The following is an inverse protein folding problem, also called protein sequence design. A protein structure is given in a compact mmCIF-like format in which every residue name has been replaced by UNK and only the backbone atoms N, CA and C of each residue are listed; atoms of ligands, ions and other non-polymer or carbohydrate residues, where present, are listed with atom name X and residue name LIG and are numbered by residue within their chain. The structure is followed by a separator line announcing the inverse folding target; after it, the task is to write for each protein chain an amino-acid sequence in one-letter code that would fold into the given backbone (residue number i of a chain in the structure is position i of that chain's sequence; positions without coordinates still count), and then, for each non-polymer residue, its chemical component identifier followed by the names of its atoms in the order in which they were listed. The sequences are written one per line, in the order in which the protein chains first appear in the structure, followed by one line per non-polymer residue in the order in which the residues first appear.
data_IF_265180712222
#
_entry.id   IF_265180712222
#
_cell.length_a   1.000
_cell.length_b   1.000
_cell.length_c   1.000
_cell.angle_alpha   90.00
_cell.angle_beta   90.00
_cell.angle_gamma   90.00
#
_symmetry.space_group_name_H-M   'P 1'
#
loop_
_entity.id
_entity.type
_entity.pdbx_description
1 polymer ?
#
# COMPACT_ATOMS: atom_id res chain seq x y z
N UNK A 1 -1.06 5.22 -12.16
CA UNK A 1 -0.57 5.42 -10.87
C UNK A 1 0.35 3.69 -10.97
N UNK A 2 1.32 4.07 -9.84
CA UNK A 2 2.19 2.41 -9.35
C UNK A 2 1.00 1.24 -8.25
N UNK A 3 -0.07 1.99 -7.74
CA UNK A 3 -0.59 1.37 -7.42
C UNK A 3 -0.50 1.55 -5.95
N UNK A 4 -0.19 2.51 -5.21
CA UNK A 4 0.04 2.70 -3.67
C UNK A 4 -1.33 2.79 -2.68
N UNK A 5 -2.80 3.71 -3.45
CA UNK A 5 -3.98 3.50 -3.13
C UNK A 5 -4.17 1.86 -2.84
N UNK A 6 -4.15 1.29 -3.80
CA UNK A 6 -4.66 -0.49 -4.29
C UNK A 6 -4.09 -1.08 -3.16
N UNK A 7 -2.19 -0.92 -2.80
CA UNK A 7 -1.41 -1.40 -1.65
C UNK A 7 -2.82 -1.04 -0.08
N UNK A 8 -3.15 0.10 -0.40
CA UNK A 8 -3.51 0.10 1.24
C UNK A 8 -5.14 -0.48 1.33
N UNK A 9 -5.85 -0.22 0.20
CA UNK A 9 -6.88 -0.72 0.27
C UNK A 9 -6.97 -2.66 0.29
N UNK A 10 -5.88 -3.04 -0.16
CA UNK A 10 -5.58 -4.45 0.39
C UNK A 10 -5.65 -4.77 1.55
N UNK A 11 -4.17 -3.81 1.82
CA UNK A 11 -3.88 -4.07 3.38
C UNK A 11 -5.01 -4.04 4.67
N UNK A 12 -5.65 -2.58 4.33
CA UNK A 12 -6.89 -2.42 5.18
C UNK A 12 -7.50 -3.38 5.65
N UNK A 13 -8.17 -4.23 3.91
CA UNK A 13 -8.83 -4.97 4.21
C UNK A 13 -8.90 -6.32 4.72
N UNK A 14 -7.36 -6.75 4.66
CA UNK A 14 -6.85 -7.96 5.06
C UNK A 14 -6.12 -7.98 6.39
N UNK A 15 -6.21 -7.06 6.68
CA UNK A 15 -5.87 -6.23 8.58
C UNK A 15 -6.86 -6.84 9.39
N UNK A 16 -7.65 -6.19 8.73
CA UNK A 16 -9.39 -5.91 9.20
C UNK A 16 -9.84 -7.30 9.32
N UNK A 17 -10.09 -8.10 8.01
CA UNK A 17 -10.29 -9.46 8.24
C UNK A 17 -9.61 -10.17 8.91
N UNK A 18 -8.02 -9.77 9.40
CA UNK A 18 -7.37 -10.50 10.70
C UNK A 18 -7.72 -9.84 12.29
N UNK A 19 -8.49 -9.40 12.11
CA UNK A 19 -9.31 -8.61 13.62
C UNK A 19 -8.48 -7.21 14.14
N UNK A 20 -7.50 -7.11 13.39
CA UNK A 20 -7.37 -5.29 13.38
C UNK A 20 -8.62 -4.67 13.27
N UNK A 21 -8.46 -3.12 14.23
CA UNK A 21 -8.76 -2.14 13.83
C UNK A 21 -8.05 -1.68 12.54
N UNK A 22 -8.70 -0.92 11.81
CA UNK A 22 -7.56 -0.17 10.79
C UNK A 22 -7.87 1.51 10.42
N UNK A 23 -7.57 1.98 10.69
CA UNK A 23 -7.32 3.49 10.40
C UNK A 23 -6.84 3.99 8.91
N UNK A 24 -7.27 4.31 8.10
CA UNK A 24 -6.88 4.59 6.95
C UNK A 24 -6.76 6.29 6.39
N UNK A 25 -5.34 6.71 5.83
CA UNK A 25 -5.82 8.38 6.33
C UNK A 25 -5.52 8.63 4.33
N UNK A 26 -6.51 8.97 3.96
CA UNK A 26 -6.56 9.57 2.44
C UNK A 26 -5.64 11.09 2.24
N UNK A 27 -4.35 11.01 2.27
CA UNK A 27 -3.58 11.97 1.65
C UNK A 27 -3.29 12.18 0.59
N UNK A 28 -4.10 11.43 -0.61
CA UNK A 28 -3.40 11.60 -1.98
C UNK A 28 -4.55 12.49 -2.24
N UNK A 29 -4.03 14.02 -3.02
CA UNK A 29 -4.78 14.52 -3.93
C UNK A 29 -5.87 14.37 -4.37
N UNK A 30 -5.23 13.04 -5.11
CA UNK A 30 -6.35 12.34 -5.88
C UNK A 30 -7.47 11.51 -5.44
N UNK A 31 -7.53 11.45 -4.13
CA UNK A 31 -8.92 11.19 -3.05
C UNK A 31 -9.58 9.77 -3.39
N UNK A 32 -8.49 8.90 -4.20
CA UNK A 32 -8.58 7.55 -4.73
C UNK A 32 -9.54 6.74 -3.75
N UNK A 33 -8.57 6.53 -2.42
CA UNK A 33 -9.54 5.70 -1.16
C UNK A 33 -10.91 6.38 -0.59
N UNK A 34 -10.89 7.95 -0.53
CA UNK A 34 -12.35 8.54 -0.29
C UNK A 34 -13.69 8.00 -1.50
N UNK A 35 -13.30 7.88 -2.82
CA UNK A 35 -14.30 7.41 -3.57
C UNK A 35 -14.34 5.63 -3.52
N UNK A 36 -13.38 5.09 -3.03
CA UNK A 36 -13.74 3.99 -2.55
C UNK A 36 -14.20 3.40 -1.38
N UNK A 37 -14.31 4.17 -0.51
CA UNK A 37 -14.94 4.04 0.84
C UNK A 37 -15.94 4.82 0.38
N UNK A 38 -16.81 5.55 -0.51
CA UNK A 38 -18.25 6.45 -0.93
C UNK A 38 -18.70 5.13 -1.36
N UNK A 39 -18.54 3.99 -2.07
CA UNK A 39 -19.10 2.74 -1.96
C UNK A 39 -19.33 1.72 -1.47
N UNK A 40 -18.66 2.02 0.19
CA UNK A 40 -18.77 1.10 0.99
C UNK A 40 -17.28 0.55 1.58
N UNK A 41 -16.97 0.86 2.85
CA UNK A 41 -15.82 -0.22 3.72
C UNK A 41 -16.40 -1.32 3.99
N UNK A 42 -14.85 -1.91 4.50
CA UNK A 42 -15.23 -3.43 5.16
C UNK A 42 -15.31 -2.86 6.54
N UNK A 43 -16.01 -3.66 7.65
CA UNK A 43 -15.85 -3.46 9.23
C UNK A 43 -14.94 -3.57 9.63
N UNK A 44 -14.77 -2.56 10.58
CA UNK A 44 -13.32 -2.38 11.00
C UNK A 44 -12.44 -1.60 10.62
N UNK A 45 -12.91 -0.74 9.22
CA UNK A 45 -12.03 0.41 8.55
C UNK A 45 -12.55 0.99 8.49
N UNK A 46 -11.88 2.12 9.08
CA UNK A 46 -12.34 3.78 9.20
C UNK A 46 -11.57 4.77 7.96
N UNK A 47 -11.61 5.36 7.47
CA UNK A 47 -10.98 6.26 6.58
C UNK A 47 -11.39 7.76 6.77
N UNK A 48 -10.29 8.09 7.07
CA UNK A 48 -10.04 10.03 7.51
C UNK A 48 -9.70 10.12 6.13
N UNK A 49 -10.06 11.70 5.94
CA UNK A 49 -9.74 12.43 4.44
C UNK A 49 -9.15 13.83 5.31
N UNK A 50 -8.92 14.90 3.99
CA UNK A 50 -9.24 16.08 4.24
C UNK A 50 -7.68 16.59 5.36
N UNK A 51 -6.81 15.94 5.40
CA UNK A 51 -5.58 15.77 6.73
C UNK A 51 -5.08 16.82 5.71
N UNK A 52 -4.41 17.88 6.73
CA UNK A 52 -3.50 18.91 6.50
C UNK A 52 -1.82 18.41 7.17
N UNK A 53 -0.92 19.27 6.22
CA UNK A 53 0.19 18.76 7.15
C UNK A 53 0.75 19.27 8.22
N UNK A 54 0.24 20.39 8.53
CA UNK A 54 0.06 20.30 10.42
C UNK A 54 -0.32 19.11 11.18
N UNK A 55 -1.90 18.18 10.65
CA UNK A 55 -2.53 17.69 10.73
C UNK A 55 -2.22 15.84 11.09
N UNK A 56 -1.22 15.36 9.79
CA UNK A 56 -0.71 14.34 9.95
C UNK A 56 -0.69 13.70 11.34
N UNK A 57 0.80 14.00 11.79
CA UNK A 57 1.06 13.69 12.91
C UNK A 57 0.22 13.52 14.39
N UNK A 58 -0.72 14.57 14.12
CA UNK A 58 -1.77 14.13 15.48
C UNK A 58 -2.51 12.81 14.79
N UNK A 59 -3.10 13.09 13.78
CA UNK A 59 -3.93 12.36 13.24
C UNK A 59 -3.50 10.71 13.14
N UNK A 60 -2.30 10.62 13.15
CA UNK A 60 -1.18 9.20 13.42
C UNK A 60 -1.68 9.41 14.68
N UNK A 61 -1.01 9.74 15.40
CA UNK A 61 -1.33 9.36 17.01
C UNK A 61 -2.14 9.31 17.62
N UNK A 62 -3.41 9.97 16.81
CA UNK A 62 -4.66 9.47 17.55
C UNK A 62 -5.36 8.43 16.82
N UNK A 63 -5.07 8.04 15.86
CA UNK A 63 -5.26 6.53 15.50
C UNK A 63 -4.71 5.19 15.96
N UNK A 64 -3.58 5.34 16.31
CA UNK A 64 -2.39 4.80 16.57
C UNK A 64 -3.58 3.63 18.09
N UNK A 65 -2.76 3.07 18.88
CA UNK A 65 -3.03 2.15 19.72
C UNK A 65 -3.21 0.24 19.59
N UNK A 66 -3.28 -0.16 20.86
CA UNK A 66 -3.41 -1.54 20.93
C UNK A 66 -4.15 -2.07 19.63
N UNK A 67 -3.57 -3.14 19.17
CA UNK A 67 -4.13 -4.03 17.76
C UNK A 67 -5.29 -3.14 17.05
N UNK A 68 -4.88 -1.90 16.90
CA UNK A 68 -4.74 -1.04 15.51
C UNK A 68 -3.74 -0.95 14.70
N UNK A 69 -4.32 -1.06 13.79
CA UNK A 69 -3.07 -0.18 12.44
C UNK A 69 -3.75 0.92 11.64
N UNK A 70 -2.79 2.17 11.39
CA UNK A 70 -2.38 3.11 10.49
C UNK A 70 -2.16 3.06 9.87
N UNK A 71 -2.83 3.19 8.39
CA UNK A 71 -2.41 2.70 6.96
C UNK A 71 -2.27 4.23 6.24
N UNK A 72 -1.25 5.23 5.68
CA UNK A 72 -1.47 6.25 5.35
C UNK A 72 -0.86 6.33 3.62
N UNK A 73 -2.21 6.46 2.69
CA UNK A 73 -2.09 6.98 1.47
C UNK A 73 -1.35 8.18 1.09
N UNK A 74 -0.26 8.22 0.97
CA UNK A 74 0.73 9.57 0.50
C UNK A 74 0.30 9.89 -1.17
N UNK A 75 0.57 11.32 -1.60
CA UNK A 75 0.84 11.17 -2.80
C UNK A 75 2.40 10.56 -3.41
N UNK A 76 2.64 10.58 -4.79
CA UNK A 76 4.15 10.12 -4.81
C UNK A 76 5.03 11.27 -5.20
N UNK A 77 4.86 12.02 -4.69
CA UNK A 77 5.89 13.58 -4.86
C UNK A 77 6.76 13.58 -3.77
N UNK A 78 8.18 13.89 -3.52
CA UNK A 78 8.58 14.64 -1.98
C UNK A 78 7.77 15.98 -1.86
N UNK A 79 7.30 16.14 -0.21
CA UNK A 79 6.54 16.65 0.17
C UNK A 79 6.85 16.61 1.72
N UNK A 80 6.64 17.99 2.60
CA UNK A 80 6.51 17.88 3.75
C UNK A 80 5.63 16.84 4.72
N UNK A 81 4.46 16.85 3.86
CA UNK A 81 3.84 15.98 4.69
C UNK A 81 4.06 15.10 4.68
N UNK A 82 4.69 14.09 3.38
CA UNK A 82 5.68 12.81 3.03
C UNK A 82 6.27 12.47 4.11
N UNK A 83 7.55 13.48 4.53
CA UNK A 83 8.31 13.64 5.30
C UNK A 83 7.93 13.37 6.59
N UNK A 84 6.95 13.92 7.73
CA UNK A 84 6.82 13.80 8.73
C UNK A 84 5.32 12.53 8.48
N UNK A 85 5.13 11.98 7.55
CA UNK A 85 4.32 10.32 7.38
C UNK A 85 5.42 9.70 7.55
N UNK A 86 6.39 9.44 7.26
CA UNK A 86 7.85 8.96 7.28
C UNK A 86 8.51 8.57 8.61
N UNK A 87 8.61 9.76 9.36
CA UNK A 87 8.63 10.09 10.05
C UNK A 87 8.42 9.63 11.51
N UNK A 88 7.03 9.20 11.38
CA UNK A 88 5.82 8.10 12.74
C UNK A 88 6.02 6.74 12.31
N UNK A 89 6.01 6.04 10.75
CA UNK A 89 6.12 5.54 10.70
C UNK A 89 6.85 4.28 10.70
N UNK A 90 6.41 2.83 11.48
CA UNK A 90 6.73 1.89 12.15
C UNK A 90 7.09 0.51 10.41
N UNK A 91 6.50 0.84 9.27
CA UNK A 91 7.16 -0.10 8.23
C UNK A 91 6.69 1.31 6.86
N UNK A 92 7.69 1.84 5.90
CA UNK A 92 7.46 2.32 4.65
C UNK A 92 7.06 1.30 3.72
N UNK A 93 6.11 1.48 2.72
CA UNK A 93 5.97 0.52 1.83
C UNK A 93 6.06 1.48 0.65
N UNK A 94 6.97 0.87 -0.46
CA UNK A 94 7.26 1.47 -1.99
C UNK A 94 6.76 0.59 -2.92
N UNK A 95 5.49 0.70 -3.10
CA UNK A 95 5.22 0.35 -4.49
C UNK A 95 5.83 0.56 -6.03
N UNK A 96 6.37 -0.13 -6.68
CA UNK A 96 7.25 -0.16 -7.91
C UNK A 96 6.43 -0.97 -8.86
N UNK A 97 5.76 -0.40 -10.35
CA UNK A 97 5.87 -1.37 -11.48
C UNK A 97 6.93 -2.03 -12.04
N UNK A 98 7.48 -2.76 -12.72
CA UNK A 98 9.31 -3.58 -13.19
C UNK A 98 8.72 -2.81 -14.47
N UNK A 99 8.88 -1.43 -14.58
CA UNK A 99 9.44 -0.15 -15.38
C UNK A 99 10.48 0.42 -15.27
N UNK A 100 11.17 0.88 -16.35
CA UNK A 100 12.57 1.76 -16.44
C UNK A 100 12.37 2.94 -15.42
N UNK A 101 10.74 3.90 -16.14
CA UNK A 101 10.37 5.11 -14.88
C UNK A 101 9.60 5.15 -13.92
N UNK A 102 8.76 3.88 -13.62
CA UNK A 102 8.83 3.41 -12.14
C UNK A 102 9.95 3.10 -11.12
N UNK A 103 11.05 2.30 -11.92
CA UNK A 103 12.08 2.19 -11.18
C UNK A 103 12.91 3.68 -10.98
N UNK A 104 12.92 4.72 -11.97
CA UNK A 104 12.89 6.23 -11.28
C UNK A 104 12.81 6.75 -10.08
N UNK A 105 11.14 6.57 -9.94
CA UNK A 105 10.62 7.27 -9.03
C UNK A 105 10.26 6.37 -7.80
N UNK A 106 10.36 5.49 -7.89
CA UNK A 106 10.70 4.50 -6.92
C UNK A 106 12.67 4.42 -6.41
N UNK A 107 13.05 4.92 -6.83
CA UNK A 107 14.72 5.61 -6.12
C UNK A 107 14.57 6.94 -5.75
N UNK A 108 13.91 7.84 -6.28
CA UNK A 108 13.36 9.03 -5.57
C UNK A 108 12.72 8.29 -4.05
N UNK A 109 11.59 8.31 -3.75
CA UNK A 109 11.50 7.50 -2.97
C UNK A 109 11.75 7.21 -1.81
N UNK A 110 13.03 5.86 -2.36
CA UNK A 110 14.19 5.23 -1.17
C UNK A 110 15.06 6.31 -0.97
N UNK A 111 15.82 7.62 -1.75
CA UNK A 111 16.59 8.48 -1.40
C UNK A 111 15.73 9.51 -0.47
N UNK A 112 14.54 10.13 -0.53
CA UNK A 112 13.60 10.51 0.49
C UNK A 112 14.05 9.52 2.31
N UNK A 113 13.72 8.62 2.00
CA UNK A 113 13.58 7.47 2.70
C UNK A 113 15.21 7.91 3.79
N UNK A 114 15.90 7.72 2.78
CA UNK A 114 17.75 7.74 3.40
C UNK A 114 17.58 9.39 4.04
N UNK A 115 17.64 10.40 3.29
CA UNK A 115 17.30 12.19 4.00
C UNK A 115 17.00 11.70 5.35
N UNK A 116 15.78 11.50 5.49
CA UNK A 116 14.77 11.18 6.76
C UNK A 116 15.21 10.51 7.87
N UNK A 117 16.10 9.28 7.38
CA UNK A 117 17.33 8.41 8.22
C UNK A 117 18.38 8.98 8.68
N UNK A 118 19.12 10.28 8.06
CA UNK A 118 19.71 11.28 8.11
C UNK A 118 19.61 12.39 9.25
N UNK A 119 18.26 12.81 9.15
CA UNK A 119 17.56 14.03 9.66
C UNK A 119 17.16 13.69 11.28
N UNK A 120 16.66 12.24 11.14
CA UNK A 120 16.28 11.68 12.72
C UNK A 120 17.49 10.91 13.48
N UNK A 121 18.55 10.81 12.58
CA UNK A 121 20.03 9.72 13.18
C UNK A 121 19.30 8.47 13.82
N UNK A 122 18.12 8.09 13.19
CA UNK A 122 17.67 6.41 13.47
C UNK A 122 17.05 5.90 11.82
N UNK A 123 17.13 4.75 11.61
CA UNK A 123 17.11 4.08 10.43
C UNK A 123 15.17 3.57 10.79
N UNK A 124 14.86 4.05 9.30
CA UNK A 124 13.56 3.65 9.04
C UNK A 124 13.02 2.74 8.46
N UNK A 125 12.16 1.69 8.64
CA UNK A 125 12.13 0.08 7.99
C UNK A 125 11.25 -0.03 7.01
N UNK A 126 11.78 0.01 5.49
CA UNK A 126 11.25 0.12 5.02
C UNK A 126 11.55 -1.24 3.57
N UNK A 127 10.43 -1.27 2.96
CA UNK A 127 10.49 -2.48 2.11
C UNK A 127 9.36 -1.82 0.42
N UNK A 128 9.85 -2.55 -0.35
CA UNK A 128 9.70 -2.67 -1.92
C UNK A 128 8.82 -3.34 -2.30
N UNK A 129 7.11 -3.24 -2.82
CA UNK A 129 6.73 -4.26 -3.12
C UNK A 129 6.41 -3.98 -5.24
N UNK A 130 6.53 -4.85 -6.06
CA UNK A 130 6.42 -5.11 -7.31
C UNK A 130 4.94 -5.04 -7.32
N UNK A 131 4.36 -4.00 -8.21
CA UNK A 131 2.94 -3.76 -8.51
C UNK A 131 2.69 -4.46 -10.07
N UNK A 132 1.63 -4.69 -10.43
CA UNK A 132 1.03 -4.68 -11.66
C UNK A 132 1.83 -5.98 -12.87
N UNK A 133 2.46 -6.98 -11.97
CA UNK A 133 3.61 -7.83 -12.38
C UNK A 133 2.72 -8.73 -13.61
N UNK A 134 3.22 -9.86 -13.91
CA UNK A 134 2.97 -10.52 -14.85
C UNK A 134 2.23 -11.93 -13.86
N UNK A 135 1.29 -12.54 -14.08
CA UNK A 135 0.76 -13.83 -13.21
C UNK A 135 1.38 -14.81 -14.17
N UNK A 136 2.22 -14.75 -15.28
CA UNK A 136 2.29 -16.07 -15.78
C UNK A 136 3.68 -16.08 -15.41
N UNK A 137 4.83 -15.25 -16.19
CA UNK A 137 5.86 -14.95 -16.49
C UNK A 137 6.92 -13.82 -15.60
N UNK A 138 7.48 -13.80 -14.78
CA UNK A 138 8.80 -12.43 -14.33
C UNK A 138 9.42 -12.34 -15.40
N UNK A 139 8.62 -10.86 -16.20
CA UNK A 139 9.64 -10.33 -17.00
C UNK A 139 11.16 -10.12 -16.56
N UNK A 140 12.02 -9.94 -18.17
CA UNK A 140 13.55 -10.06 -18.10
C UNK A 140 13.83 -8.44 -16.97
N UNK A 141 13.37 -7.34 -17.24
CA UNK A 141 13.00 -6.27 -16.33
C UNK A 141 12.85 -6.04 -14.79
N UNK A 142 11.72 -7.23 -14.77
CA UNK A 142 11.34 -7.60 -13.57
C UNK A 142 12.16 -8.15 -12.87
N UNK A 143 12.99 -8.90 -13.30
CA UNK A 143 14.39 -9.71 -12.54
C UNK A 143 15.39 -9.35 -12.58
N UNK A 144 15.86 -8.71 -13.33
CA UNK A 144 17.18 -7.27 -13.03
C UNK A 144 16.86 -6.37 -11.85
N UNK A 145 15.72 -5.68 -12.02
CA UNK A 145 14.95 -4.79 -11.22
C UNK A 145 15.22 -5.48 -9.64
N UNK A 146 14.42 -6.47 -9.24
CA UNK A 146 14.33 -7.30 -8.00
C UNK A 146 15.89 -7.87 -7.59
N UNK A 147 17.22 -7.90 -8.23
CA UNK A 147 18.25 -8.38 -8.37
C UNK A 147 18.88 -6.85 -8.15
N UNK A 148 19.13 -5.99 -8.71
CA UNK A 148 19.12 -4.41 -8.21
C UNK A 148 18.76 -3.92 -6.82
N UNK A 149 17.30 -4.16 -6.91
CA UNK A 149 17.12 -3.72 -5.26
C UNK A 149 17.46 -4.67 -4.11
N UNK A 150 17.82 -6.01 -3.99
CA UNK A 150 18.41 -6.71 -3.20
C UNK A 150 20.03 -6.63 -3.39
N UNK A 151 20.86 -6.59 -4.30
CA UNK A 151 21.83 -5.63 -4.38
C UNK A 151 22.38 -4.52 -3.61
N UNK A 152 21.48 -3.74 -3.78
CA UNK A 152 21.16 -2.59 -2.47
C UNK A 152 20.82 -2.70 -1.47
N UNK A 153 20.68 -3.69 -0.85
CA UNK A 153 20.31 -4.23 0.33
C UNK A 153 18.68 -3.84 0.86
N UNK A 154 18.48 -3.48 0.04
CA UNK A 154 16.67 -2.83 -0.34
C UNK A 154 15.92 -4.56 -0.36
N UNK A 155 14.43 -4.18 1.04
CA UNK A 155 13.61 -5.35 1.11
C UNK A 155 12.67 -5.49 0.33
N UNK A 156 12.65 -6.25 -0.52
CA UNK A 156 11.47 -7.02 -1.48
C UNK A 156 10.76 -7.92 -0.99
N UNK A 157 9.11 -6.87 -0.75
CA UNK A 157 8.40 -8.19 -0.37
C UNK A 157 7.77 -8.74 -1.43
N UNK A 158 7.92 -10.41 -1.18
CA UNK A 158 6.90 -11.53 -1.88
C UNK A 158 5.97 -11.78 -1.05
N UNK A 159 4.28 -12.11 -1.86
CA UNK A 159 4.81 -11.90 -3.58
C UNK A 159 4.40 -10.10 -4.07
N UNK A 160 5.26 -10.63 -5.44
CA UNK A 160 4.48 -9.33 -5.68
C UNK A 160 3.10 -9.01 -6.06
N UNK A 161 2.36 -7.95 -6.23
CA UNK A 161 0.80 -7.40 -6.85
C UNK A 161 0.89 -7.99 -7.88
N UNK A 162 -0.21 -8.99 -8.81
CA UNK A 162 -0.07 -9.30 -9.83
C UNK A 162 -1.47 -8.22 -10.31
N UNK A 163 -1.01 -8.01 -11.80
CA UNK A 163 -2.20 -7.31 -12.22
C UNK A 163 -3.33 -8.17 -12.49
N UNK A 164 -4.28 -7.59 -11.81
CA UNK A 164 -5.66 -7.94 -11.56
C UNK A 164 -6.76 -7.17 -12.00
N UNK A 165 -8.02 -7.54 -12.86
CA UNK A 165 -9.25 -6.98 -13.07
C UNK A 165 -9.69 -6.46 -11.53
N UNK A 166 -9.49 -7.29 -10.29
CA UNK A 166 -10.93 -6.88 -9.35
C UNK A 166 -9.94 -6.21 -8.52
N UNK A 167 -9.07 -5.85 -8.74
CA UNK A 167 -7.84 -4.79 -7.90
C UNK A 167 -8.73 -3.18 -8.37
N UNK A 168 -8.57 -3.25 -9.74
CA UNK A 168 -9.44 -2.21 -9.87
C UNK A 168 -10.57 -1.81 -9.94
N UNK A 169 -11.61 -2.90 -9.91
CA UNK A 169 -12.93 -3.15 -9.83
C UNK A 169 -13.48 -2.93 -8.34
N UNK A 170 -12.51 -3.28 -7.50
CA UNK A 170 -12.41 -2.15 -6.10
C UNK A 170 -12.53 -0.81 -6.05
N UNK A 171 -12.62 -0.33 -6.47
CA UNK A 171 -12.54 1.39 -6.43
C UNK A 171 -13.42 1.39 -7.46
N UNK A 172 -14.34 1.03 -7.82
CA UNK A 172 -15.74 0.80 -9.22
C UNK A 172 -16.54 0.30 -7.67
N UNK A 173 -16.10 -0.86 -7.18
CA UNK A 173 -17.69 -1.11 -6.30
C UNK A 173 -17.42 -0.94 -5.21
N UNK A 174 -16.33 -0.85 -4.24
CA UNK A 174 -16.04 -0.51 -2.71
C UNK A 174 -16.20 -1.59 -2.11
N UNK A 175 -15.84 -1.65 -0.97
CA UNK A 175 -15.86 -3.16 -0.18
C UNK A 175 -14.36 -4.04 -0.04
N UNK A 176 -14.27 -4.91 -0.21
CA UNK A 176 -13.16 -6.05 -0.19
C UNK A 176 -13.51 -7.36 -1.26
N UNK A 177 -12.43 -7.75 -1.64
CA UNK A 177 -12.94 -8.68 -2.48
C UNK A 177 -13.23 -9.97 -1.99
N UNK A 178 -13.33 -9.95 -0.48
CA UNK A 178 -14.00 -10.95 -0.13
C UNK A 178 -15.79 -10.78 -0.17
N UNK A 179 -16.03 -9.78 -0.51
CA UNK A 179 -17.50 -9.30 -0.92
C UNK A 179 -17.72 -9.68 -1.81
N UNK A 180 -16.39 -8.75 -2.43
CA UNK A 180 -16.49 -9.02 -4.32
C UNK A 180 -16.75 -10.47 -4.81
N UNK A 181 -16.10 -11.41 -3.87
CA UNK A 181 -16.31 -12.79 -4.54
C UNK A 181 -17.81 -13.39 -4.16
N UNK A 182 -18.48 -12.99 -2.76
CA UNK A 182 -19.96 -13.65 -2.84
C UNK A 182 -20.82 -12.90 -3.64
N UNK A 183 -20.36 -11.83 -4.16
CA UNK A 183 -21.16 -10.79 -5.09
C UNK A 183 -21.22 -10.71 -6.39
N UNK A 184 -21.28 -11.57 -7.37
CA UNK A 184 -21.00 -11.99 -8.90
C UNK A 184 -21.68 -10.57 -9.40
N UNK A 185 -22.61 -9.66 -8.99
CA UNK A 185 -22.62 -8.58 -9.87
C UNK A 185 -21.74 -7.19 -9.24
N UNK A 186 -20.78 -7.32 -8.38
CA UNK A 186 -19.59 -6.47 -8.51
C UNK A 186 -17.88 -6.56 -9.15
N UNK A 187 -18.30 -7.50 -10.27
CA UNK A 187 -16.94 -7.95 -10.96
C UNK A 187 -17.63 -8.21 -12.30
N UNK A 188 -16.86 -7.84 -13.27
CA UNK A 188 -16.73 -8.53 -14.67
C UNK A 188 -16.47 -9.59 -15.09
N UNK A 189 -16.30 -10.52 -14.40
CA UNK A 189 -15.53 -12.00 -14.48
C UNK A 189 -14.01 -12.32 -14.08
N UNK A 190 -13.63 -11.48 -13.59
CA UNK A 190 -12.18 -11.60 -13.15
C UNK A 190 -12.02 -12.55 -11.81
N UNK A 191 -10.99 -13.11 -12.10
CA UNK A 191 -10.57 -14.37 -10.97
C UNK A 191 -10.86 -13.75 -9.27
N UNK A 192 -11.52 -13.38 -9.17
CA UNK A 192 -11.33 -12.69 -7.55
C UNK A 192 -10.92 -13.73 -6.80
N UNK A 193 -10.68 -15.18 -6.85
CA UNK A 193 -10.31 -15.81 -5.88
C UNK A 193 -8.81 -15.94 -5.81
N UNK A 194 -7.96 -15.83 -7.13
CA UNK A 194 -6.91 -15.86 -7.50
C UNK A 194 -6.24 -14.25 -6.77
N UNK A 195 -6.75 -13.07 -6.90
CA UNK A 195 -6.70 -11.84 -6.46
C UNK A 195 -6.56 -12.01 -4.97
N UNK A 196 -7.80 -12.43 -4.55
CA UNK A 196 -7.71 -12.43 -3.12
C UNK A 196 -6.64 -13.58 -2.14
N UNK A 197 -6.15 -14.53 -3.06
CA UNK A 197 -5.16 -15.21 -2.58
C UNK A 197 -3.64 -14.45 -2.30
N UNK A 198 -3.50 -13.75 -3.65
CA UNK A 198 -2.29 -12.40 -3.95
C UNK A 198 -2.43 -11.67 -2.52
N UNK A 199 -3.88 -10.76 -2.77
CA UNK A 199 -3.99 -9.86 -1.81
C UNK A 199 -3.55 -10.40 -0.38
N UNK A 200 -4.11 -11.60 0.14
CA UNK A 200 -3.49 -12.62 1.91
C UNK A 200 -2.18 -12.50 2.13
N UNK A 201 -1.74 -13.28 0.77
CA UNK A 201 -0.02 -13.43 1.31
C UNK A 201 0.92 -12.22 1.03
N UNK A 202 0.45 -11.15 0.42
CA UNK A 202 0.98 -9.78 0.77
C UNK A 202 0.89 -8.90 1.98
N UNK A 203 -0.58 -9.48 2.50
CA UNK A 203 -0.92 -8.52 3.77
C UNK A 203 -0.27 -9.40 5.06
N UNK A 204 0.00 -10.83 4.87
CA UNK A 204 0.77 -11.75 5.36
C UNK A 204 1.87 -11.38 5.58
N UNK A 205 2.70 -11.03 4.62
CA UNK A 205 4.36 -10.75 4.27
C UNK A 205 5.03 -9.14 5.12
N UNK A 206 3.74 -8.51 4.79
CA UNK A 206 4.12 -6.58 5.46
C UNK A 206 3.54 -7.18 7.06
N UNK A 207 3.03 -7.72 7.49
CA UNK A 207 2.25 -8.19 9.05
C UNK A 207 3.69 -8.47 9.67
N UNK A 208 4.21 -9.83 8.70
CA UNK A 208 5.98 -10.00 9.73
C UNK A 208 6.71 -9.32 9.80
N UNK A 209 6.61 -8.49 8.93
CA UNK A 209 7.46 -6.72 8.73
C UNK A 209 7.25 -5.86 10.13
N UNK A 210 5.96 -6.08 10.40
CA UNK A 210 5.54 -5.34 11.31
C UNK A 210 5.97 -6.09 12.57
N UNK A 211 6.35 -7.25 12.72
CA UNK A 211 6.57 -7.59 14.08
C UNK A 211 8.09 -7.36 14.62
#
# INVERSE_FOLDING_TARGET
GVGKSTCAVLLASEFARMGAGVTVLDCDPNKSLTRWAGHGIPDRVTLRNDIGRSEIVPAIREADGDGRIVIVDLEGVASQLVSRAISQADLVIVPMQPTALDAEIGSEALALIREEEEALGRAIRHAVVLTKTSAAVKSRVQKELEEQLRGAGIDVIEPSLVSRAAFSELFAYGGDLTRMMQDSSMTTGGKVDTALKNARAFAEAVYERLK
#
